data_IF_889688613281
#
_entry.id   IF_889688613281
#
_cell.length_a   1.000
_cell.length_b   1.000
_cell.length_c   1.000
_cell.angle_alpha   90.00
_cell.angle_beta   90.00
_cell.angle_gamma   90.00
#
_symmetry.space_group_name_H-M   'P 1'
#
loop_
_entity.id
_entity.type
_entity.pdbx_description
1 polymer ?
#
# COMPACT_ATOMS: atom_id res chain seq x y z
N UNK A 1 34.90 -12.26 -9.58
CA UNK A 1 33.85 -11.49 -11.09
C UNK A 1 32.83 -12.44 -10.47
N UNK A 2 32.18 -13.16 -10.93
CA UNK A 2 31.18 -13.98 -10.35
C UNK A 2 30.35 -13.81 -9.23
N UNK A 3 31.09 -13.84 -8.30
CA UNK A 3 29.93 -13.89 -7.19
C UNK A 3 28.87 -12.60 -6.48
N UNK A 4 29.54 -11.15 -6.96
CA UNK A 4 28.82 -10.01 -6.89
C UNK A 4 27.58 -9.93 -7.66
N UNK A 5 27.14 -11.24 -8.73
CA UNK A 5 26.28 -11.07 -9.78
C UNK A 5 25.31 -12.26 -9.49
N UNK A 6 26.00 -13.22 -8.44
CA UNK A 6 25.37 -14.69 -7.96
C UNK A 6 24.47 -13.79 -6.48
N UNK A 7 25.33 -13.22 -5.74
CA UNK A 7 24.75 -12.46 -4.21
C UNK A 7 23.28 -11.57 -4.87
N UNK A 8 23.90 -10.77 -6.13
CA UNK A 8 22.66 -9.79 -6.53
C UNK A 8 21.07 -11.00 -6.56
N UNK A 9 21.56 -12.00 -7.70
CA UNK A 9 20.38 -12.40 -7.68
C UNK A 9 19.89 -13.59 -7.03
N UNK A 10 20.12 -13.61 -5.95
CA UNK A 10 19.84 -14.88 -4.88
C UNK A 10 19.22 -13.61 -3.57
N UNK A 11 19.75 -12.46 -3.79
CA UNK A 11 18.81 -11.27 -2.74
C UNK A 11 17.62 -11.17 -3.68
N UNK A 12 17.51 -11.01 -4.81
CA UNK A 12 16.03 -10.68 -5.43
C UNK A 12 15.47 -11.75 -5.37
N UNK A 13 15.48 -12.88 -5.10
CA UNK A 13 15.04 -14.35 -5.52
C UNK A 13 14.25 -14.31 -3.82
N UNK A 14 15.00 -13.99 -3.28
CA UNK A 14 14.52 -14.00 -1.31
C UNK A 14 13.43 -12.89 -1.41
N UNK A 15 13.69 -11.47 -1.51
CA UNK A 15 12.75 -10.79 -1.93
C UNK A 15 11.71 -10.97 -2.30
N UNK A 16 11.87 -11.58 -3.93
CA UNK A 16 10.57 -12.28 -4.28
C UNK A 16 9.66 -13.21 -3.56
N UNK A 17 10.36 -14.00 -3.11
CA UNK A 17 9.65 -15.39 -2.22
C UNK A 17 9.19 -14.77 -1.15
N UNK A 18 9.74 -13.69 -0.17
CA UNK A 18 9.28 -12.51 0.63
C UNK A 18 7.79 -11.98 0.25
N UNK A 19 7.97 -11.30 -1.16
CA UNK A 19 6.49 -11.48 -1.84
C UNK A 19 5.57 -11.77 -1.42
N UNK A 20 5.39 -12.81 -2.48
CA UNK A 20 4.92 -14.29 -2.73
C UNK A 20 4.14 -15.07 -1.51
N UNK A 21 5.30 -14.66 -0.35
CA UNK A 21 4.88 -15.48 1.04
C UNK A 21 3.72 -14.84 1.51
N UNK A 22 4.24 -13.08 1.86
CA UNK A 22 3.06 -12.62 2.68
C UNK A 22 1.75 -12.74 1.65
N UNK A 23 1.58 -12.71 0.45
CA UNK A 23 0.30 -12.44 -0.32
C UNK A 23 -0.25 -13.52 0.02
N UNK A 24 0.44 -14.49 -0.22
CA UNK A 24 -0.23 -16.45 0.11
C UNK A 24 -0.97 -15.96 1.83
N UNK A 25 -0.12 -15.62 2.66
CA UNK A 25 -0.41 -15.51 3.88
C UNK A 25 -1.71 -14.51 4.33
N UNK A 26 -1.76 -13.58 3.52
CA UNK A 26 -2.53 -12.67 3.45
C UNK A 26 -3.90 -13.40 2.82
N UNK A 27 -4.09 -13.53 1.84
CA UNK A 27 -4.51 -14.39 0.89
C UNK A 27 -5.41 -15.37 1.90
N UNK A 28 -4.88 -16.14 2.36
CA UNK A 28 -5.32 -17.03 3.73
C UNK A 28 -5.81 -16.47 4.81
N UNK A 29 -5.42 -15.61 5.52
CA UNK A 29 -6.03 -15.27 6.11
C UNK A 29 -7.39 -14.05 5.71
N UNK A 30 -7.61 -13.61 4.57
CA UNK A 30 -8.45 -12.79 4.69
C UNK A 30 -9.91 -13.79 4.08
N UNK A 31 -9.65 -15.29 3.40
CA UNK A 31 -10.39 -15.97 3.07
C UNK A 31 -11.35 -16.43 4.57
N UNK A 32 -10.28 -17.10 5.09
CA UNK A 32 -10.56 -17.27 6.76
C UNK A 32 -11.50 -16.35 7.32
N UNK A 33 -10.82 -15.04 7.31
CA UNK A 33 -12.39 -14.14 7.46
C UNK A 33 -13.57 -14.08 7.11
N UNK A 34 -13.16 -13.98 5.60
CA UNK A 34 -14.64 -14.05 4.88
C UNK A 34 -15.61 -15.38 5.31
N UNK A 35 -15.03 -16.66 5.37
CA UNK A 35 -15.75 -17.30 6.26
C UNK A 35 -16.56 -16.88 7.50
N UNK A 36 -15.45 -16.91 8.36
CA UNK A 36 -16.10 -16.03 9.93
C UNK A 36 -17.02 -14.89 9.48
N UNK A 37 -16.89 -14.35 8.71
CA UNK A 37 -17.56 -13.28 8.88
C UNK A 37 -18.75 -13.42 7.61
N UNK A 38 -18.88 -13.63 6.64
CA UNK A 38 -20.40 -14.07 5.91
C UNK A 38 -20.99 -15.23 5.85
N UNK A 39 -20.05 -16.51 6.52
CA UNK A 39 -20.99 -17.74 6.85
C UNK A 39 -21.59 -18.02 8.47
N UNK A 40 -22.09 -16.82 9.59
CA UNK A 40 -21.87 -16.93 10.64
C UNK A 40 -22.49 -18.37 10.42
N UNK A 41 -23.41 -19.49 10.29
CA UNK A 41 -24.52 -20.35 10.21
C UNK A 41 -23.10 -22.01 10.08
N UNK A 42 -21.91 -20.98 9.64
CA UNK A 42 -21.30 -23.08 9.35
C UNK A 42 -21.18 -23.71 10.28
N UNK A 43 -20.97 -22.87 11.64
CA UNK A 43 -20.38 -23.59 12.93
C UNK A 43 -22.02 -24.27 13.31
N UNK A 44 -23.10 -23.78 13.19
CA UNK A 44 -24.27 -24.25 14.05
C UNK A 44 -25.16 -25.07 13.18
N UNK A 45 -25.45 -25.67 14.30
CA UNK A 45 -26.67 -27.11 14.06
C UNK A 45 -28.06 -26.29 12.96
N UNK A 46 -28.28 -25.17 13.54
CA UNK A 46 -29.84 -24.47 12.84
C UNK A 46 -29.11 -23.38 12.03
N UNK A 47 -29.76 -23.46 10.65
CA UNK A 47 -29.11 -22.79 9.87
C UNK A 47 -30.75 -22.33 8.92
N UNK A 48 -30.84 -21.04 8.29
CA UNK A 48 -31.63 -20.46 7.38
C UNK A 48 -32.64 -21.61 6.54
N UNK A 49 -34.16 -21.51 6.48
CA UNK A 49 -34.42 -21.87 5.10
C UNK A 49 -33.71 -21.88 3.64
N UNK A 50 -33.90 -23.27 3.05
CA UNK A 50 -33.77 -22.63 2.01
C UNK A 50 -34.58 -21.71 0.89
N UNK A 51 -33.88 -20.87 -0.04
CA UNK A 51 -34.51 -19.99 -0.69
C UNK A 51 -34.81 -19.00 0.26
N UNK A 52 -34.29 -18.61 1.57
CA UNK A 52 -33.76 -16.98 2.32
C UNK A 52 -32.83 -16.87 1.72
N UNK A 53 -32.72 -15.37 1.14
CA UNK A 53 -31.16 -14.34 1.02
C UNK A 53 -30.15 -14.74 1.99
N UNK A 54 -30.61 -15.05 3.10
CA UNK A 54 -29.84 -15.21 4.04
C UNK A 54 -28.92 -16.77 4.17
N UNK A 55 -29.74 -17.72 3.93
CA UNK A 55 -29.06 -18.81 2.98
C UNK A 55 -28.45 -18.67 1.90
N UNK A 56 -29.26 -17.99 0.96
CA UNK A 56 -28.23 -17.92 -0.16
C UNK A 56 -27.28 -17.26 -0.13
N UNK A 57 -27.00 -16.83 0.61
CA UNK A 57 -25.81 -15.62 0.73
C UNK A 57 -24.58 -16.49 1.07
N UNK A 58 -25.34 -17.10 2.55
CA UNK A 58 -24.13 -18.32 3.32
C UNK A 58 -23.63 -18.84 2.29
N UNK A 59 -24.08 -20.05 1.47
CA UNK A 59 -23.62 -21.06 0.79
C UNK A 59 -22.77 -20.27 -0.48
N UNK A 60 -23.09 -19.14 -0.78
CA UNK A 60 -22.39 -18.74 -1.82
C UNK A 60 -20.62 -18.57 -0.88
N UNK A 61 -20.75 -18.05 0.05
CA UNK A 61 -19.11 -18.18 0.73
C UNK A 61 -18.63 -19.40 1.47
N UNK A 62 -19.60 -20.23 1.61
CA UNK A 62 -19.29 -21.61 2.45
C UNK A 62 -18.58 -22.58 1.83
N UNK A 63 -19.35 -22.59 0.42
CA UNK A 63 -18.67 -23.63 -0.71
C UNK A 63 -18.61 -23.56 -2.27
N UNK A 64 -18.83 -22.11 -2.23
CA UNK A 64 -18.75 -21.41 -3.46
C UNK A 64 -17.57 -20.49 -3.43
N UNK A 65 -17.89 -19.77 -4.78
CA UNK A 65 -16.27 -19.17 -5.63
C UNK A 65 -16.14 -17.92 -4.56
N UNK A 66 -17.35 -17.42 -3.78
CA UNK A 66 -17.70 -16.30 -3.01
C UNK A 66 -16.08 -15.94 -2.06
N UNK A 67 -16.15 -17.28 -1.24
CA UNK A 67 -15.07 -17.31 -0.16
C UNK A 67 -13.59 -16.67 -0.98
N UNK A 68 -13.22 -16.67 -2.12
CA UNK A 68 -11.84 -16.85 -2.74
C UNK A 68 -11.84 -15.47 -3.16
N UNK A 69 -12.42 -15.03 -4.19
CA UNK A 69 -13.26 -13.59 -4.99
C UNK A 69 -12.78 -12.18 -4.31
N UNK A 70 -13.03 -12.48 -3.38
CA UNK A 70 -12.76 -11.17 -2.11
C UNK A 70 -11.58 -11.52 -1.64
N UNK A 71 -10.60 -12.16 -1.12
CA UNK A 71 -9.61 -12.23 -0.86
C UNK A 71 -8.72 -12.05 -2.13
N UNK A 72 -9.16 -12.84 -3.42
CA UNK A 72 -8.11 -12.81 -4.43
C UNK A 72 -8.09 -10.96 -5.15
N UNK A 73 -8.98 -11.18 -5.02
CA UNK A 73 -9.23 -8.71 -5.58
C UNK A 73 -8.18 -8.15 -5.07
N UNK A 74 -8.57 -8.44 -3.28
CA UNK A 74 -7.53 -7.44 -2.74
C UNK A 74 -6.39 -7.85 -3.05
N UNK A 75 -5.75 -9.44 -2.78
CA UNK A 75 -4.25 -9.71 -2.88
C UNK A 75 -3.85 -8.70 -4.50
N UNK A 76 -5.14 -8.88 -5.63
CA UNK A 76 -4.10 -8.33 -6.69
C UNK A 76 -4.26 -7.16 -6.93
N UNK A 77 -4.94 -6.58 -6.49
CA UNK A 77 -4.85 -4.92 -6.19
C UNK A 77 -3.85 -4.68 -5.58
N UNK A 78 -3.66 -5.70 -4.53
CA UNK A 78 -2.29 -5.24 -3.44
C UNK A 78 -0.87 -5.48 -4.71
N UNK A 79 -1.11 -6.76 -5.64
CA UNK A 79 0.25 -6.93 -6.09
C UNK A 79 0.21 -6.02 -7.57
N UNK A 80 -1.12 -5.41 -7.82
CA UNK A 80 -0.78 -4.53 -9.06
C UNK A 80 0.40 -2.89 -8.41
N UNK A 81 -0.20 -2.40 -7.01
CA UNK A 81 0.28 -1.39 -6.63
C UNK A 81 2.06 -2.46 -6.05
N UNK A 82 2.57 -3.23 -5.89
CA UNK A 82 3.96 -3.35 -5.53
C UNK A 82 4.53 -4.09 -6.91
N UNK A 83 4.03 -4.36 -8.28
CA UNK A 83 4.22 -4.21 -9.31
C UNK A 83 4.70 -2.75 -10.00
N UNK A 84 3.64 -2.01 -9.86
CA UNK A 84 3.71 -0.44 -10.18
C UNK A 84 4.81 -0.10 -9.65
N UNK A 85 5.65 -0.45 -8.42
CA UNK A 85 6.55 0.52 -7.63
C UNK A 85 7.90 -0.29 -7.84
N UNK A 86 7.75 -1.86 -8.25
CA UNK A 86 8.93 -2.50 -8.93
C UNK A 86 9.09 -2.20 -9.86
N UNK A 87 8.34 -1.79 -10.72
CA UNK A 87 8.28 -1.12 -12.43
C UNK A 87 9.40 0.02 -12.01
N UNK A 88 9.22 0.59 -11.04
CA UNK A 88 9.62 2.48 -10.69
C UNK A 88 10.64 2.11 -10.19
N UNK A 89 11.19 0.96 -9.40
CA UNK A 89 12.07 1.51 -8.66
C UNK A 89 12.52 -0.26 -8.15
N UNK A 90 13.73 -0.61 -8.29
CA UNK A 90 14.67 -1.60 -7.94
C UNK A 90 14.88 -2.20 -6.30
N UNK A 91 14.82 -0.77 -5.78
CA UNK A 91 15.16 -1.25 -4.25
C UNK A 91 14.11 -1.37 -3.08
N UNK A 92 12.48 -1.08 -3.15
CA UNK A 92 11.59 -0.61 -2.61
C UNK A 92 11.20 -2.59 -2.38
N UNK A 93 11.33 -3.57 -2.06
CA UNK A 93 10.77 -4.56 -2.22
C UNK A 93 10.14 -4.94 -0.80
N UNK A 94 11.27 -4.43 0.14
CA UNK A 94 11.31 -4.80 1.58
C UNK A 94 10.77 -4.20 2.66
N UNK A 95 9.96 -2.85 2.19
CA UNK A 95 8.94 -2.07 2.68
C UNK A 95 7.80 -2.11 2.60
N UNK A 96 7.90 -2.84 1.48
CA UNK A 96 5.91 -3.82 0.88
C UNK A 96 5.98 -5.27 1.96
N UNK A 97 7.45 -5.78 1.92
CA UNK A 97 7.19 -6.46 2.73
C UNK A 97 6.82 -6.64 4.34
N UNK A 98 7.39 -5.30 4.21
CA UNK A 98 7.38 -5.20 6.30
C UNK A 98 5.98 -4.50 6.16
N UNK A 99 5.54 -3.68 5.62
CA UNK A 99 4.12 -3.14 5.70
C UNK A 99 3.42 -4.62 4.98
N UNK A 100 2.77 -5.43 4.75
CA UNK A 100 2.62 -6.36 4.61
C UNK A 100 2.34 -7.50 5.91
N UNK A 101 3.20 -7.35 6.24
CA UNK A 101 3.67 -8.26 7.86
C UNK A 101 3.35 -7.55 8.83
N UNK A 102 3.11 -6.06 8.92
CA UNK A 102 2.72 -5.05 10.13
C UNK A 102 0.72 -4.87 9.82
N UNK A 103 0.68 -4.79 8.70
CA UNK A 103 -1.07 -5.23 8.54
C UNK A 103 -1.85 -6.73 9.21
N UNK A 104 -0.81 -7.71 8.51
CA UNK A 104 -1.04 -9.20 9.49
C UNK A 104 -0.76 -9.12 11.02
N UNK A 105 0.23 -8.70 11.04
CA UNK A 105 0.16 -8.49 12.83
C UNK A 105 -0.60 -7.74 13.45
N UNK A 106 -1.19 -6.76 12.72
CA UNK A 106 -2.23 -5.47 13.98
C UNK A 106 -3.44 -6.31 13.55
N UNK A 107 -3.69 -7.25 12.38
CA UNK A 107 -5.10 -7.51 12.35
C UNK A 107 -5.01 -8.41 12.99
N UNK A 108 -4.54 -9.76 13.46
CA UNK A 108 -4.71 -10.68 14.45
C UNK A 108 -5.37 -9.60 15.94
N UNK A 109 -4.88 -9.00 16.56
CA UNK A 109 -5.00 -8.42 17.73
C UNK A 109 -6.36 -7.43 17.51
N UNK A 110 -6.17 -7.34 16.31
CA UNK A 110 -7.64 -6.26 15.95
C UNK A 110 -8.85 -7.09 16.04
N UNK A 111 -8.53 -8.34 15.39
CA UNK A 111 -9.65 -8.94 14.82
C UNK A 111 -10.58 -9.85 16.69
N UNK A 112 -9.56 -9.69 17.59
CA UNK A 112 -9.52 -10.52 18.70
C UNK A 112 -10.16 -9.48 19.32
N UNK A 113 -9.86 -7.99 19.38
CA UNK A 113 -10.60 -7.40 20.33
C UNK A 113 -11.80 -7.14 19.88
N UNK A 114 -12.25 -6.99 18.40
CA UNK A 114 -13.33 -7.19 17.71
C UNK A 114 -14.16 -8.19 18.35
N UNK A 115 -13.94 -9.29 18.07
CA UNK A 115 -14.41 -10.53 18.89
C UNK A 115 -14.94 -10.02 20.30
N UNK A 116 -14.36 -9.47 21.18
CA UNK A 116 -14.70 -8.98 22.64
C UNK A 116 -15.62 -8.02 22.59
N UNK A 117 -15.29 -7.11 21.71
CA UNK A 117 -16.82 -5.97 21.67
C UNK A 117 -18.03 -6.55 21.02
N UNK A 118 -17.58 -7.14 19.70
CA UNK A 118 -19.06 -7.63 19.32
C UNK A 118 -20.25 -9.42 20.03
N UNK A 119 -19.35 -9.39 21.06
CA UNK A 119 -19.73 -10.49 22.18
C UNK A 119 -20.11 -9.11 23.06
N UNK A 120 -19.47 -8.43 23.50
CA UNK A 120 -20.29 -7.37 24.56
C UNK A 120 -20.74 -6.49 24.37
N UNK A 121 -21.28 -6.57 22.98
CA UNK A 121 -22.50 -5.64 22.56
C UNK A 121 -24.18 -6.40 21.81
N UNK A 122 -23.38 -7.70 21.25
CA UNK A 122 -24.51 -8.46 21.38
C UNK A 122 -24.04 -10.47 21.68
N UNK A 123 -24.49 -9.95 23.23
CA UNK A 123 -24.04 -10.84 24.30
C UNK A 123 -25.04 -12.32 23.12
N UNK A 124 -24.13 -13.44 23.77
CA UNK A 124 -25.22 -14.91 23.14
C UNK A 124 -26.34 -14.79 24.16
N UNK A 125 -27.22 -14.81 23.51
CA UNK A 125 -28.34 -15.19 24.53
C UNK A 125 -28.18 -16.89 24.65
N UNK A 126 -29.38 -17.45 25.66
CA UNK A 126 -29.41 -19.09 25.68
C UNK A 126 -30.23 -19.71 24.52
N UNK A 127 -31.19 -18.31 23.40
CA UNK A 127 -31.94 -18.32 22.59
C UNK A 127 -31.14 -18.64 21.49
N UNK A 128 -29.68 -17.85 21.33
CA UNK A 128 -29.37 -17.70 20.07
C UNK A 128 -28.12 -18.70 19.93
N UNK A 129 -28.68 -19.71 19.43
CA UNK A 129 -28.67 -21.15 18.80
C UNK A 129 -28.04 -20.83 16.86
N UNK A 130 -28.96 -19.06 16.61
CA UNK A 130 -28.70 -19.09 15.47
C UNK A 130 -28.05 -17.82 15.41
N UNK A 131 -26.74 -18.02 15.43
CA UNK A 131 -25.90 -16.66 14.85
C UNK A 131 -26.13 -16.36 13.69
N UNK A 132 -26.81 -14.85 13.85
CA UNK A 132 -27.21 -14.45 12.53
C UNK A 132 -25.96 -13.09 12.09
N UNK A 133 -26.26 -12.62 10.57
CA UNK A 133 -25.34 -11.39 9.89
C UNK A 133 -25.22 -10.41 11.19
N UNK A 134 -26.12 -10.28 12.03
CA UNK A 134 -25.75 -8.70 12.83
C UNK A 134 -24.68 -9.36 13.65
N UNK A 135 -24.45 -10.25 14.32
CA UNK A 135 -22.91 -10.60 14.44
C UNK A 135 -21.75 -10.19 14.02
N UNK A 136 -22.06 -10.09 12.48
CA UNK A 136 -20.72 -10.46 11.22
C UNK A 136 -20.59 -8.94 10.69
N UNK A 137 -21.53 -8.09 11.23
CA UNK A 137 -21.36 -5.93 10.91
C UNK A 137 -20.28 -5.54 11.81
N UNK A 138 -20.16 -5.81 12.86
CA UNK A 138 -18.77 -4.98 13.79
C UNK A 138 -17.20 -6.00 12.76
N UNK A 139 -17.27 -7.13 12.60
CA UNK A 139 -16.13 -7.59 12.32
C UNK A 139 -16.10 -7.17 10.40
N UNK A 140 -16.55 -7.28 9.80
CA UNK A 140 -17.15 -6.85 8.40
C UNK A 140 -16.42 -5.41 8.08
N UNK A 141 -17.15 -4.39 9.35
CA UNK A 141 -16.68 -3.13 8.95
C UNK A 141 -15.11 -2.91 9.25
N UNK A 142 -14.86 -3.65 10.28
CA UNK A 142 -13.26 -3.19 10.50
C UNK A 142 -12.60 -3.77 9.58
N UNK A 143 -12.50 -5.12 9.13
CA UNK A 143 -12.14 -5.62 7.95
C UNK A 143 -11.66 -4.55 7.15
N UNK A 144 -13.00 -3.92 6.94
CA UNK A 144 -12.79 -2.95 5.18
C UNK A 144 -12.22 -2.07 6.12
N UNK A 145 -11.91 -1.35 7.09
CA UNK A 145 -11.42 -0.08 7.43
C UNK A 145 -10.31 -0.12 7.27
N UNK A 146 -9.62 -1.57 8.05
CA UNK A 146 -8.25 -1.66 8.18
C UNK A 146 -7.67 -2.25 7.01
N UNK A 147 -8.27 -2.85 6.12
CA UNK A 147 -7.79 -3.12 4.08
C UNK A 147 -7.56 -1.83 3.74
N UNK A 148 -8.55 -0.99 4.04
CA UNK A 148 -9.03 0.55 3.27
C UNK A 148 -7.20 1.53 3.87
N UNK A 149 -7.29 1.10 5.18
CA UNK A 149 -5.60 2.04 6.05
C UNK A 149 -4.91 1.64 5.29
N UNK A 150 -4.51 -0.14 4.99
CA UNK A 150 -3.49 -0.80 4.57
C UNK A 150 -3.01 -0.16 3.12
N UNK A 151 -3.93 -0.44 2.02
CA UNK A 151 -3.85 0.36 1.00
C UNK A 151 -3.78 2.03 0.74
N UNK A 152 -4.16 2.72 1.95
CA UNK A 152 -3.68 4.06 1.78
C UNK A 152 -2.52 4.21 2.08
N UNK A 153 -2.00 3.61 3.19
CA UNK A 153 -0.46 3.66 3.65
C UNK A 153 0.27 3.02 2.34
N UNK A 154 0.11 2.12 1.90
CA UNK A 154 0.91 1.53 0.54
C UNK A 154 0.82 2.85 -0.30
N UNK A 155 -0.31 3.72 -0.47
CA UNK A 155 -0.50 4.36 -1.31
C UNK A 155 0.45 5.55 -1.08
N UNK A 156 0.75 6.08 -0.04
CA UNK A 156 1.19 6.95 0.76
C UNK A 156 3.37 6.82 -0.09
N UNK A 157 3.18 5.52 0.19
CA UNK A 157 4.74 5.53 -0.31
C UNK A 157 5.00 5.22 -1.57
N UNK A 158 3.67 5.33 -2.77
CA UNK A 158 4.10 5.70 -3.95
C UNK A 158 3.97 7.53 -4.36
N UNK A 159 3.11 8.09 -3.58
CA UNK A 159 3.45 9.45 -3.49
C UNK A 159 4.68 10.65 -3.15
N UNK A 160 4.98 10.15 -1.91
CA UNK A 160 5.55 10.75 -1.06
C UNK A 160 6.97 11.26 -1.87
N UNK A 161 7.36 10.35 -3.25
CA UNK A 161 8.24 10.85 -4.18
C UNK A 161 7.74 11.81 -5.19
N UNK A 162 6.59 11.92 -5.70
CA UNK A 162 6.26 13.20 -6.50
C UNK A 162 6.42 14.29 -6.10
N UNK A 163 6.13 14.29 -4.77
CA UNK A 163 6.92 15.73 -3.98
C UNK A 163 8.11 15.74 -3.78
N UNK A 164 9.01 14.74 -3.62
CA UNK A 164 10.55 15.03 -3.46
C UNK A 164 11.04 15.41 -4.98
N UNK A 165 10.69 14.80 -6.04
CA UNK A 165 10.90 15.23 -7.26
C UNK A 165 10.68 16.95 -7.37
N UNK A 166 9.31 16.96 -7.70
CA UNK A 166 9.27 18.20 -7.69
C UNK A 166 10.00 19.26 -6.98
N UNK A 167 9.80 19.14 -5.67
CA UNK A 167 10.90 19.93 -4.66
C UNK A 167 12.55 20.03 -5.15
N UNK A 168 13.10 19.03 -5.65
CA UNK A 168 14.12 18.90 -6.73
C UNK A 168 14.27 19.97 -7.67
N UNK A 169 13.02 19.55 -8.43
CA UNK A 169 13.07 20.71 -9.87
C UNK A 169 12.98 21.98 -9.88
N UNK A 170 12.02 22.57 -8.25
CA UNK A 170 11.97 23.52 -8.42
C UNK A 170 13.28 24.25 -7.78
N UNK A 171 14.34 23.68 -7.02
CA UNK A 171 15.29 23.94 -6.61
C UNK A 171 16.83 23.96 -7.51
N UNK A 172 16.33 23.44 -8.51
CA UNK A 172 17.14 22.98 -9.81
C UNK A 172 16.51 24.28 -11.13
N UNK A 173 16.01 24.92 -10.63
CA UNK A 173 15.33 25.81 -11.53
C UNK A 173 16.77 27.03 -11.29
N UNK A 174 17.45 27.50 -12.57
CA UNK A 174 18.63 28.14 -12.25
C UNK A 174 18.26 29.66 -11.78
N UNK A 175 18.57 30.24 -10.86
CA UNK A 175 18.15 31.07 -10.07
C UNK A 175 18.34 31.85 -11.42
N UNK A 176 17.18 32.73 -11.67
CA UNK A 176 16.90 33.79 -12.33
C UNK A 176 17.74 34.96 -12.07
N UNK A 177 17.97 34.99 -10.86
CA UNK A 177 18.60 36.14 -9.93
C UNK A 177 20.40 35.80 -10.29
N UNK A 178 21.12 35.06 -10.74
CA UNK A 178 22.49 34.41 -11.16
C UNK A 178 22.52 34.69 -12.48
N UNK A 179 21.54 34.67 -13.67
CA UNK A 179 21.03 35.34 -14.87
C UNK A 179 21.35 36.79 -15.00
N UNK A 180 20.66 37.16 -14.13
CA UNK A 180 20.53 38.70 -14.08
C UNK A 180 22.24 39.36 -13.55
N UNK A 181 22.61 38.58 -12.48
CA UNK A 181 24.01 39.13 -12.26
C UNK A 181 25.09 38.93 -13.10
N UNK A 182 25.50 37.84 -13.91
CA UNK A 182 26.51 37.53 -15.49
C UNK A 182 25.92 38.47 -16.45
N UNK A 183 24.62 39.29 -16.50
CA UNK A 183 24.81 40.22 -17.34
C UNK A 183 25.55 41.37 -17.35
N UNK A 184 25.36 41.73 -15.35
CA UNK A 184 26.20 43.46 -15.22
C UNK A 184 28.08 43.24 -15.00
N UNK A 185 28.37 42.02 -14.54
CA UNK A 185 29.85 41.37 -15.02
C UNK A 185 30.38 41.48 -16.71
N UNK A 186 29.36 41.07 -17.36
CA UNK A 186 29.75 40.76 -18.67
C UNK A 186 29.96 42.72 -19.42
N UNK A 187 28.93 43.42 -18.67
CA UNK A 187 28.91 44.96 -19.16
C UNK A 187 29.85 45.60 -18.59
N UNK A 188 30.54 45.25 -17.12
CA UNK A 188 31.62 46.17 -16.71
C UNK A 188 32.97 45.59 -17.26
N UNK A 189 33.02 44.52 -18.15
CA UNK A 189 34.29 44.06 -18.32
C UNK A 189 34.89 44.22 -19.62
N UNK A 190 33.79 44.58 -20.47
CA UNK A 190 33.13 45.58 -21.72
C UNK A 190 32.96 46.89 -21.86
N UNK A 191 33.13 47.45 -20.77
CA UNK A 191 33.31 48.70 -20.49
C UNK A 191 34.70 49.28 -20.18
N UNK A 192 35.56 47.83 -19.36
CA UNK A 192 36.78 48.31 -19.13
C UNK A 192 37.58 48.10 -20.10
N UNK A 193 37.19 47.07 -20.83
CA UNK A 193 38.39 46.75 -22.55
C UNK A 193 37.84 48.33 -23.25
N UNK A 194 37.17 48.84 -23.17
CA UNK A 194 36.93 50.29 -24.20
C UNK A 194 37.36 51.06 -23.34
N UNK A 195 37.63 51.12 -22.79
CA UNK A 195 38.26 52.35 -21.52
C UNK A 195 39.72 51.85 -21.78
N UNK A 196 40.05 51.08 -21.61
CA UNK A 196 41.80 50.71 -21.94
C UNK A 196 41.81 51.16 -23.51
N UNK A 197 40.95 50.47 -24.40
CA UNK A 197 41.37 50.66 -25.67
C UNK A 197 41.78 52.78 -26.53
N UNK A 198 40.76 53.22 -25.47
CA UNK A 198 40.64 54.77 -25.63
C UNK A 198 41.97 55.25 -24.89
N UNK A 199 42.57 54.49 -23.76
CA UNK A 199 44.06 55.44 -23.09
C UNK A 199 45.29 54.90 -24.28
N UNK A 200 45.21 53.65 -24.81
CA UNK A 200 46.05 53.46 -25.86
C UNK A 200 46.01 54.33 -26.71
N UNK A 201 44.86 54.89 -27.60
CA UNK A 201 45.05 55.58 -28.46
C UNK A 201 45.38 57.26 -28.05
N UNK A 202 45.69 57.77 -26.90
CA UNK A 202 45.89 59.18 -26.66
C UNK A 202 47.50 58.61 -26.61
N UNK A 203 47.96 57.75 -26.28
CA UNK A 203 49.65 57.46 -26.03
C UNK A 203 50.59 57.50 -27.54
N UNK A 204 49.88 57.75 -28.52
CA UNK A 204 50.50 57.81 -29.88
C UNK A 204 50.79 58.96 -30.17
#
# INVERSE_FOLDING_TARGET
>A
MNDAKYRKRLEWLLKGAGLLATWAFIYFFLVLETEFILVPWDTTLIRPDIGTWQRTLNDFFEVGIGSWIIPAGVVIANMLMALRLLRRRRILPWKFIINNALFVWMFIPMMLLVAQLNNTIFPPTAADFEPGYYRSIIPGLVVVLLTSIWFMVQGRLLDKRKRKRQATDVTSVPDASRLADSGQVTGQLQAERDSNLLRDAHSQ
#
